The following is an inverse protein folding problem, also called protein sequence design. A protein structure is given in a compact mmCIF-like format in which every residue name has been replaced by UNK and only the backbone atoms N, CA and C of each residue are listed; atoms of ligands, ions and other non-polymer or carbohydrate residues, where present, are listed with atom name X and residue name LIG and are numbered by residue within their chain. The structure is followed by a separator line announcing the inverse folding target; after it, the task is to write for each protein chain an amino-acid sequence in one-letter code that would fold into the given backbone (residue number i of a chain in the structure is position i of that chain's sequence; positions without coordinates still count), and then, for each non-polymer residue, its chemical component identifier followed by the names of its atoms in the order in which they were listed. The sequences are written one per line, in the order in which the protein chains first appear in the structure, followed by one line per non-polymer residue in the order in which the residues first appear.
data_IF_198798952592
#
_entry.id   IF_198798952592
#
_cell.length_a   1.000
_cell.length_b   1.000
_cell.length_c   1.000
_cell.angle_alpha   90.00
_cell.angle_beta   90.00
_cell.angle_gamma   90.00
#
_symmetry.space_group_name_H-M   'P 1'
#
loop_
_entity.id
_entity.type
_entity.pdbx_description
1 polymer ?
#
# COMPACT_ATOMS: atom_id res chain seq x y z
N UNK A 1 -2.33 -15.63 -12.61
CA UNK A 1 -1.12 -14.92 -12.15
C UNK A 1 -2.09 -13.67 -11.11
N UNK A 2 -1.47 -12.83 -9.64
CA UNK A 2 -2.08 -12.43 -8.63
C UNK A 2 -1.56 -10.39 -9.66
N UNK A 3 -2.09 -9.50 -9.25
CA UNK A 3 -2.43 -8.38 -9.56
C UNK A 3 -1.74 -7.96 -8.18
N UNK A 4 -0.74 -7.13 -8.25
CA UNK A 4 -0.26 -6.03 -6.99
C UNK A 4 -0.77 -4.96 -7.23
N UNK A 5 -1.87 -4.62 -6.13
CA UNK A 5 -2.41 -3.40 -5.90
C UNK A 5 -1.72 -2.85 -4.67
N UNK A 6 -0.69 -1.36 -5.08
CA UNK A 6 -0.52 -0.39 -4.10
C UNK A 6 -0.94 0.73 -3.52
N UNK A 7 -1.43 0.84 -2.18
CA UNK A 7 -2.21 2.21 -1.69
C UNK A 7 -1.37 2.61 -0.94
N UNK A 8 -1.37 3.86 -1.25
CA UNK A 8 -0.82 4.56 -0.20
C UNK A 8 -1.34 6.26 0.11
N UNK A 9 -1.45 6.27 1.27
CA UNK A 9 -1.55 7.90 1.29
C UNK A 9 -1.09 8.72 1.40
N UNK A 10 -0.62 10.27 0.63
CA UNK A 10 0.59 11.04 0.01
C UNK A 10 -0.18 12.01 0.24
N UNK A 11 0.98 13.46 0.73
CA UNK A 11 0.63 15.03 0.62
C UNK A 11 0.76 15.35 -0.94
N UNK A 12 0.36 16.53 -1.02
CA UNK A 12 1.00 17.16 -2.39
C UNK A 12 2.56 17.13 -2.91
N UNK A 13 2.97 17.36 -1.72
CA UNK A 13 4.30 17.30 -1.63
C UNK A 13 5.32 15.81 -1.66
N UNK A 14 4.66 14.67 -2.00
CA UNK A 14 4.96 13.57 -1.93
C UNK A 14 5.46 12.71 -0.59
N UNK A 15 4.62 13.63 0.59
CA UNK A 15 5.16 12.90 1.75
C UNK A 15 4.00 11.51 2.50
N UNK A 16 4.57 9.91 2.55
CA UNK A 16 3.74 9.21 2.95
C UNK A 16 4.06 8.90 4.24
N UNK A 17 5.47 9.06 4.68
CA UNK A 17 5.52 8.52 5.92
C UNK A 17 4.03 9.15 7.09
N UNK A 18 4.34 8.20 8.07
CA UNK A 18 3.44 7.97 9.26
C UNK A 18 1.65 9.60 9.11
N UNK A 19 1.19 8.38 8.09
CA UNK A 19 -0.16 9.28 7.81
C UNK A 19 -1.11 9.61 8.70
N UNK A 20 -0.56 9.63 10.22
CA UNK A 20 -1.76 10.72 10.76
C UNK A 20 -2.60 11.71 10.25
N UNK A 21 -1.77 12.91 9.60
CA UNK A 21 -2.19 13.35 9.34
C UNK A 21 -3.22 13.78 8.01
N UNK A 22 -3.85 12.47 8.03
CA UNK A 22 -4.51 12.31 7.08
C UNK A 22 -5.98 12.65 8.03
N UNK A 23 -5.79 12.17 8.99
CA UNK A 23 -7.27 12.29 10.06
C UNK A 23 -8.30 13.48 10.08
N UNK A 24 -6.80 14.71 9.49
CA UNK A 24 -7.77 16.23 9.68
C UNK A 24 -8.85 16.29 8.35
N UNK A 25 -9.23 15.48 7.27
CA UNK A 25 -9.49 15.83 6.47
C UNK A 25 -10.92 14.46 6.40
N UNK A 26 -11.17 13.88 7.55
CA UNK A 26 -12.34 13.32 7.53
C UNK A 26 -12.35 12.07 6.95
N UNK A 27 -13.29 11.22 6.74
CA UNK A 27 -13.26 10.24 5.70
C UNK A 27 -14.67 10.44 4.47
N UNK A 28 -14.06 10.36 3.28
CA UNK A 28 -15.19 10.25 2.65
C UNK A 28 -15.79 8.66 2.10
N UNK A 29 -17.29 8.67 2.08
CA UNK A 29 -17.99 7.75 1.83
C UNK A 29 -17.36 6.84 0.17
N UNK A 30 -17.01 8.25 -0.55
CA UNK A 30 -17.07 7.67 -1.80
C UNK A 30 -15.37 6.73 -1.97
N UNK A 31 -14.58 7.75 -0.90
CA UNK A 31 -13.07 7.16 -0.65
C UNK A 31 -13.00 6.07 -0.08
N UNK A 32 -13.91 5.45 0.77
CA UNK A 32 -14.60 4.31 1.45
C UNK A 32 -14.53 3.22 0.22
N UNK A 33 -15.48 3.82 -0.53
CA UNK A 33 -16.12 2.12 -1.43
C UNK A 33 -14.69 2.24 -2.41
N UNK A 34 -13.75 2.91 -2.59
CA UNK A 34 -12.70 2.75 -3.48
C UNK A 34 -11.71 1.63 -2.64
N UNK A 35 -11.78 2.23 -1.67
CA UNK A 35 -10.92 1.50 -0.80
C UNK A 35 -11.68 -0.01 -0.32
N UNK A 36 -12.48 -0.33 -0.18
CA UNK A 36 -13.05 -1.72 -0.13
C UNK A 36 -13.02 -2.24 -1.11
N UNK A 37 -12.80 -1.31 -2.42
CA UNK A 37 -13.02 -2.40 -3.89
C UNK A 37 -11.59 -2.48 -4.25
N UNK A 38 -10.26 -1.98 -4.04
CA UNK A 38 -9.45 -2.67 -3.90
C UNK A 38 -8.60 -3.62 -2.84
N UNK A 39 -8.89 -3.41 -1.20
CA UNK A 39 -9.04 -4.22 -0.54
C UNK A 39 -10.04 -5.82 -1.11
N UNK A 40 -10.93 -5.81 -1.43
CA UNK A 40 -11.88 -6.87 -1.79
C UNK A 40 -11.26 -7.90 -2.77
N UNK A 41 -10.41 -7.17 -3.12
CA UNK A 41 -10.44 -8.07 -4.61
C UNK A 41 -8.95 -8.92 -4.21
N UNK A 42 -8.10 -8.35 -3.19
CA UNK A 42 -6.93 -8.98 -2.17
C UNK A 42 -7.05 -10.21 -1.46
N UNK A 43 -6.23 -11.07 -1.94
CA UNK A 43 -6.34 -12.56 -1.09
C UNK A 43 -4.80 -12.62 -0.43
N UNK A 44 -3.96 -11.68 -0.28
CA UNK A 44 -2.72 -11.51 0.71
C UNK A 44 -2.70 -10.15 0.23
N UNK A 45 -1.58 -9.32 1.68
CA UNK A 45 -1.49 -8.78 1.82
C UNK A 45 -0.06 -8.77 1.88
N UNK A 46 0.80 -7.65 1.55
CA UNK A 46 2.31 -7.56 1.26
C UNK A 46 2.99 -6.41 1.82
N UNK A 47 3.01 -6.58 2.86
CA UNK A 47 3.70 -5.32 3.88
C UNK A 47 5.61 -5.38 4.38
N UNK A 48 6.13 -4.53 4.34
CA UNK A 48 7.37 -4.46 4.86
C UNK A 48 7.56 -4.73 6.44
N UNK A 49 8.37 -5.35 6.68
CA UNK A 49 8.51 -5.44 8.47
C UNK A 49 8.24 -4.23 9.24
N UNK A 50 8.79 -2.70 8.79
CA UNK A 50 8.39 -1.41 9.69
C UNK A 50 6.69 -1.28 9.49
N UNK A 51 6.23 -1.56 8.35
CA UNK A 51 4.29 -1.34 8.38
C UNK A 51 4.32 -2.56 8.79
N UNK A 52 4.36 -3.27 8.68
CA UNK A 52 4.07 -5.14 9.83
C UNK A 52 3.88 -4.63 11.13
N UNK A 53 5.09 -4.18 11.71
CA UNK A 53 5.40 -3.74 13.05
C UNK A 53 4.25 -2.69 13.47
N UNK A 54 4.09 -1.19 12.33
CA UNK A 54 2.77 -0.31 13.13
C UNK A 54 1.58 -0.80 13.10
N UNK A 55 1.18 -1.75 11.90
CA UNK A 55 -0.07 -2.12 11.77
C UNK A 55 -0.77 -3.38 12.87
N UNK A 56 0.10 -4.17 12.78
CA UNK A 56 -0.07 -5.26 14.36
C UNK A 56 -0.95 -4.84 15.04
N UNK A 57 -0.08 -4.07 16.28
CA UNK A 57 -0.79 -3.59 16.96
C UNK A 57 -2.06 -2.34 17.15
N UNK A 58 -1.87 -2.06 15.74
CA UNK A 58 -3.14 -0.99 15.28
C UNK A 58 -4.73 -2.16 14.85
N UNK A 59 -4.23 -2.78 14.28
CA UNK A 59 -5.36 -4.02 13.61
C UNK A 59 -5.63 -5.11 14.41
N UNK A 60 -4.78 -5.77 14.93
CA UNK A 60 -5.36 -7.50 15.32
C UNK A 60 -5.91 -7.15 16.58
N UNK A 61 -6.51 -6.03 17.38
CA UNK A 61 -7.53 -6.12 18.38
C UNK A 61 -8.72 -5.52 18.06
N UNK A 62 -8.76 -4.96 17.05
CA UNK A 62 -9.89 -4.18 16.08
C UNK A 62 -11.12 -5.29 15.57
N UNK A 63 -12.50 -4.73 15.64
CA UNK A 63 -13.45 -5.66 15.35
C UNK A 63 -14.26 -4.96 14.28
N UNK A 64 -15.13 -5.43 13.46
CA UNK A 64 -16.09 -4.73 12.48
C UNK A 64 -16.61 -3.47 13.28
N UNK A 65 -16.56 -3.38 14.45
CA UNK A 65 -17.80 -2.22 15.25
C UNK A 65 -16.73 -1.09 14.94
N UNK A 66 -15.69 -1.14 15.23
CA UNK A 66 -14.74 -0.56 15.33
C UNK A 66 -14.18 0.06 13.69
N UNK A 67 -13.86 -0.76 12.96
CA UNK A 67 -13.63 -0.46 11.82
C UNK A 67 -13.88 -1.49 10.74
N UNK A 68 -14.66 -0.79 9.42
CA UNK A 68 -15.22 -2.18 8.53
C UNK A 68 -14.26 -2.43 7.63
N UNK A 69 -12.84 -2.47 8.14
CA UNK A 69 -11.76 -2.55 7.60
C UNK A 69 -11.04 -4.01 8.15
N UNK A 70 -11.79 -3.67 9.39
CA UNK A 70 -10.69 -4.86 10.55
C UNK A 70 -10.61 -6.29 9.76
N UNK A 71 -12.37 -6.79 9.01
CA UNK A 71 -11.73 -8.19 8.74
C UNK A 71 -10.99 -8.89 8.04
N UNK A 72 -10.89 -7.55 6.85
CA UNK A 72 -9.60 -7.71 6.26
C UNK A 72 -8.12 -7.40 6.52
N UNK A 73 -8.04 -7.11 7.27
CA UNK A 73 -6.68 -7.02 8.12
C UNK A 73 -6.21 -7.83 8.76
N UNK A 74 -7.57 -8.84 9.40
CA UNK A 74 -7.17 -9.89 10.63
C UNK A 74 -6.98 -11.25 9.88
N UNK A 75 -8.49 -11.42 8.88
CA UNK A 75 -8.33 -12.63 8.33
C UNK A 75 -7.48 -13.35 7.29
N UNK A 76 -7.28 -11.84 6.46
CA UNK A 76 -6.20 -11.97 5.35
C UNK A 76 -4.58 -12.34 5.60
N UNK A 77 -4.41 -13.55 4.58
CA UNK A 77 -2.98 -13.44 4.65
C UNK A 77 -2.03 -12.58 4.60
N UNK A 78 -1.03 -12.45 5.66
CA UNK A 78 0.43 -11.39 5.31
C UNK A 78 1.47 -12.06 5.38
N UNK A 79 1.91 -11.69 4.57
CA UNK A 79 3.00 -11.58 3.97
C UNK A 79 4.48 -10.59 4.36
N UNK A 80 5.17 -10.43 5.07
CA UNK A 80 6.37 -9.66 5.80
C UNK A 80 7.68 -9.74 5.34
N UNK A 81 8.13 -8.68 4.19
CA UNK A 81 9.38 -8.65 3.84
C UNK A 81 10.41 -8.19 4.60
N UNK A 82 11.28 -8.58 5.06
CA UNK A 82 11.91 -8.31 6.10
C UNK A 82 13.56 -9.39 6.31
N UNK A 83 13.96 -9.04 7.03
CA UNK A 83 15.43 -9.49 7.58
C UNK A 83 15.35 -9.89 8.62
N UNK A 84 15.10 -9.23 9.28
CA UNK A 84 15.08 -9.44 11.41
C UNK A 84 13.54 -9.96 11.37
N UNK A 85 13.86 -10.80 12.75
CA UNK A 85 12.22 -11.64 13.17
C UNK A 85 11.63 -9.72 13.29
N UNK A 86 10.32 -10.74 13.57
CA UNK A 86 8.88 -9.67 13.47
C UNK A 86 9.20 -9.32 14.61
N UNK A 87 9.00 -8.03 15.14
CA UNK A 87 8.72 -7.79 17.14
C UNK A 87 7.11 -7.68 17.20
N UNK A 88 6.51 -8.24 16.31
CA UNK A 88 4.49 -8.34 16.72
C UNK A 88 4.61 -9.46 16.33
N UNK A 89 3.16 -9.73 16.91
CA UNK A 89 2.36 -11.06 16.49
C UNK A 89 1.16 -10.30 15.71
N UNK A 90 0.92 -11.11 14.35
CA UNK A 90 -0.54 -11.06 14.41
C UNK A 90 -0.95 -12.23 13.27
N UNK A 91 -1.97 -12.79 13.70
CA UNK A 91 -2.45 -13.81 12.66
C UNK A 91 -2.49 -13.69 11.54
N UNK A 92 -2.16 -15.44 10.76
CA UNK A 92 -2.28 -15.28 9.77
C UNK A 92 -0.79 -14.56 8.63
N UNK A 93 0.37 -14.58 9.68
CA UNK A 93 1.67 -13.67 9.19
C UNK A 93 2.28 -14.84 8.99
N UNK A 94 3.32 -14.42 7.58
CA UNK A 94 4.30 -15.37 7.36
C UNK A 94 5.34 -14.33 7.20
N UNK A 95 6.70 -14.34 7.62
CA UNK A 95 8.22 -14.15 6.96
C UNK A 95 8.70 -14.31 5.60
N UNK A 96 8.83 -13.62 4.41
CA UNK A 96 9.65 -14.27 3.74
C UNK A 96 10.69 -13.55 3.07
N UNK A 97 11.27 -13.49 4.14
CA UNK A 97 12.88 -12.73 4.01
C UNK A 97 13.13 -11.34 3.53
N UNK A 98 14.21 -11.28 3.36
CA UNK A 98 14.16 -9.78 2.56
C UNK A 98 13.74 -9.30 1.07
N UNK A 99 13.95 -8.72 0.67
CA UNK A 99 13.17 -8.02 -0.86
C UNK A 99 13.95 -8.87 -1.58
N UNK A 100 13.41 -9.51 -2.79
CA UNK A 100 14.01 -9.94 -3.87
C UNK A 100 12.84 -10.14 -4.85
N UNK A 101 13.24 -9.72 -6.09
CA UNK A 101 12.31 -9.34 -7.12
C UNK A 101 11.87 -10.39 -7.57
N UNK A 102 12.37 -12.07 -7.54
CA UNK A 102 11.79 -13.01 -8.03
C UNK A 102 10.85 -13.58 -7.22
N UNK A 103 11.42 -13.42 -5.83
CA UNK A 103 10.55 -14.06 -4.68
C UNK A 103 8.90 -13.36 -5.09
N UNK A 104 8.89 -12.03 -5.25
CA UNK A 104 7.79 -11.41 -5.59
C UNK A 104 7.38 -11.89 -6.99
N UNK A 105 7.73 -12.13 -7.66
CA UNK A 105 7.28 -12.70 -9.37
C UNK A 105 6.56 -13.73 -9.23
N UNK A 106 7.40 -14.61 -8.47
CA UNK A 106 6.60 -16.10 -7.83
C UNK A 106 5.29 -15.94 -7.15
N UNK A 107 5.52 -14.89 -6.09
CA UNK A 107 4.51 -14.57 -5.42
C UNK A 107 2.98 -14.36 -6.06
N UNK A 108 3.13 -13.96 -7.34
CA UNK A 108 2.08 -12.87 -8.71
C UNK A 108 2.12 -14.20 -9.48
N UNK A 109 2.82 -14.93 -9.99
CA UNK A 109 2.44 -16.89 -10.59
C UNK A 109 1.95 -17.29 -10.43
N UNK A 110 1.69 -17.92 -8.61
CA UNK A 110 1.73 -18.95 -7.87
C UNK A 110 0.56 -18.80 -7.28
N UNK A 111 -0.19 -17.34 -7.61
CA UNK A 111 -1.44 -17.02 -6.88
C UNK A 111 -2.46 -16.39 -7.91
N UNK A 112 -4.07 -16.39 -7.75
CA UNK A 112 -4.99 -16.08 -8.17
C UNK A 112 -5.61 -14.35 -7.07
N UNK A 113 -6.24 -13.96 -7.76
CA UNK A 113 -6.43 -12.44 -7.08
C UNK A 113 -5.61 -11.43 -6.59
N UNK A 114 -5.87 -10.77 -5.58
CA UNK A 114 -4.58 -9.17 -5.91
C UNK A 114 -4.15 -9.74 -4.44
N UNK A 115 -3.29 -8.86 -4.66
CA UNK A 115 -2.08 -8.88 -3.66
C UNK A 115 -1.77 -7.10 -3.18
N UNK A 116 -2.69 -6.94 -1.72
CA UNK A 116 -2.59 -5.33 -1.30
C UNK A 116 -1.44 -5.08 -0.92
N UNK A 117 -0.49 -3.87 -1.25
CA UNK A 117 0.08 -3.68 -0.39
C UNK A 117 -0.32 -2.14 0.00
N UNK A 118 0.49 -1.91 1.57
CA UNK A 118 0.40 -0.50 1.95
C UNK A 118 1.96 -0.37 2.45
N UNK A 119 2.70 -0.03 2.06
CA UNK A 119 3.99 0.04 2.48
C UNK A 119 4.60 -1.14 2.97
N UNK A 120 5.99 -0.80 3.46
CA UNK A 120 6.70 -0.25 3.71
C UNK A 120 7.20 0.65 2.43
N UNK A 121 7.89 2.28 2.25
CA UNK A 121 8.21 2.73 1.01
C UNK A 121 9.41 2.23 0.66
N UNK A 122 10.26 0.96 1.25
CA UNK A 122 11.50 0.62 0.74
C UNK A 122 10.66 -0.13 -0.50
N UNK A 123 9.94 -1.19 0.46
CA UNK A 123 9.24 -1.94 -0.29
C UNK A 123 9.18 -1.91 -1.72
N UNK A 124 7.92 -0.48 -1.08
CA UNK A 124 6.79 0.10 -2.66
C UNK A 124 8.28 0.59 -3.11
N UNK A 125 8.79 1.33 -3.65
CA UNK A 125 10.68 1.37 -4.28
C UNK A 125 10.80 0.67 -4.83
N UNK A 126 11.19 -0.49 -3.93
CA UNK A 126 11.67 -1.56 -5.34
C UNK A 126 10.80 -2.06 -5.77
N UNK A 127 9.76 -2.76 -5.89
CA UNK A 127 8.53 -3.41 -6.62
C UNK A 127 8.31 -2.14 -7.86
N UNK A 128 8.27 -0.82 -7.54
CA UNK A 128 8.25 0.21 -8.33
C UNK A 128 9.16 0.08 -9.55
N UNK A 129 10.35 -0.19 -9.02
CA UNK A 129 11.85 -0.28 -9.97
C UNK A 129 12.21 -1.28 -10.61
N UNK A 130 11.43 -2.52 -10.09
CA UNK A 130 11.49 -3.96 -10.67
C UNK A 130 10.20 -4.43 -11.61
N UNK A 131 9.12 -3.00 -11.82
CA UNK A 131 8.04 -2.85 -12.77
C UNK A 131 7.15 -4.51 -11.88
N UNK A 132 6.98 -4.51 -10.42
CA UNK A 132 6.04 -5.43 -10.38
C UNK A 132 4.55 -5.19 -9.86
N UNK A 133 4.79 -3.44 -9.72
CA UNK A 133 3.60 -3.17 -9.37
C UNK A 133 2.64 -2.75 -10.80
N UNK A 134 1.26 -3.69 -10.74
CA UNK A 134 0.12 -3.47 -11.21
C UNK A 134 -0.60 -2.06 -11.60
N UNK A 135 -0.73 -1.85 -10.08
CA UNK A 135 -1.81 -0.92 -9.89
C UNK A 135 -1.30 0.33 -8.48
N UNK A 136 -0.88 1.35 -9.20
CA UNK A 136 -0.78 2.02 -7.63
C UNK A 136 -1.31 3.79 -7.71
N UNK A 137 -2.02 3.10 -6.37
CA UNK A 137 -3.45 3.91 -5.59
C UNK A 137 -2.61 4.96 -5.58
N UNK A 138 -2.34 6.21 -5.35
CA UNK A 138 -2.16 7.32 -4.58
C UNK A 138 -3.05 8.04 -4.24
N UNK A 139 -3.81 8.39 -2.82
CA UNK A 139 -4.74 9.04 -2.15
C UNK A 139 -3.88 10.25 -1.90
N UNK A 140 -3.95 11.68 -2.97
CA UNK A 140 -3.24 12.77 -2.80
C UNK A 140 -4.23 13.78 -1.84
N UNK A 141 -3.52 14.25 -0.42
CA UNK A 141 -4.46 15.11 0.16
C UNK A 141 -3.53 16.52 0.18
N UNK A 142 -4.70 17.30 -0.15
CA UNK A 142 -4.63 18.63 0.03
C UNK A 142 -3.38 19.37 1.35
N UNK A 143 -2.31 18.69 1.26
CA UNK A 143 -1.32 19.30 2.23
C UNK A 143 -0.33 19.12 1.46
N UNK A 144 0.85 19.99 2.12
CA UNK A 144 2.13 19.75 1.56
C UNK A 144 2.89 19.93 3.24
N UNK A 145 3.67 18.62 3.80
CA UNK A 145 4.39 18.65 4.72
C UNK A 145 5.72 19.51 4.94
N UNK A 146 6.47 19.67 3.67
CA UNK A 146 7.79 20.25 3.51
C UNK A 146 8.57 19.30 4.36
N UNK A 147 8.41 18.16 5.32
CA UNK A 147 9.26 17.09 5.36
C UNK A 147 9.21 15.48 5.75
N UNK A 148 9.47 14.73 5.53
CA UNK A 148 9.12 13.33 5.80
C UNK A 148 9.50 12.37 4.65
N UNK A 149 9.41 11.12 4.77
CA UNK A 149 9.79 10.28 3.97
C UNK A 149 9.01 10.66 2.46
N UNK A 150 9.58 10.85 1.73
CA UNK A 150 8.68 10.97 0.11
C UNK A 150 9.02 9.37 -0.44
N UNK A 151 7.54 9.30 -1.60
CA UNK A 151 7.67 7.92 -1.92
C UNK A 151 8.64 8.24 -3.48
N UNK A 152 8.81 9.14 -4.19
CA UNK A 152 9.67 9.44 -4.94
C UNK A 152 10.87 9.68 -4.26
N UNK A 153 12.13 9.67 -4.04
CA UNK A 153 13.53 10.28 -3.63
C UNK A 153 14.04 10.84 -5.05
N UNK A 154 14.93 12.23 -3.97
CA UNK A 154 15.94 13.00 -5.00
C UNK A 154 16.84 11.38 -5.11
N UNK A 155 17.30 11.47 -7.11
CA UNK A 155 18.51 11.13 -7.34
C UNK A 155 17.84 9.81 -7.86
N UNK A 156 16.81 9.50 -7.46
CA UNK A 156 15.64 8.48 -8.40
C UNK A 156 16.16 8.63 -9.84
N UNK A 157 15.88 8.04 -10.81
CA UNK A 157 15.63 8.45 -12.29
C UNK A 157 14.25 8.45 -12.45
N UNK A 158 13.61 9.06 -13.78
CA UNK A 158 12.34 8.97 -13.95
C UNK A 158 11.59 7.62 -14.29
N UNK A 159 10.38 7.59 -13.09
CA UNK A 159 9.09 6.26 -13.60
C UNK A 159 8.29 6.83 -14.35
N UNK A 160 7.69 6.39 -15.23
CA UNK A 160 6.67 6.51 -16.91
C UNK A 160 6.10 5.41 -15.89
N UNK A 161 4.54 6.15 -15.76
CA UNK A 161 3.66 5.91 -15.26
C UNK A 161 2.28 6.21 -16.38
N UNK A 162 1.35 5.26 -16.39
CA UNK A 162 0.22 5.51 -17.12
C UNK A 162 -0.93 5.89 -16.39
N UNK A 163 -2.08 6.65 -16.41
CA UNK A 163 -2.99 7.04 -16.17
C UNK A 163 -4.06 5.84 -16.17
N UNK A 164 -4.80 5.04 -14.90
CA UNK A 164 -5.67 4.25 -15.10
C UNK A 164 -6.73 4.86 -14.73
N UNK A 165 -7.02 5.33 -13.75
CA UNK A 165 -8.17 5.69 -13.20
C UNK A 165 -7.52 7.16 -12.08
N UNK A 166 -8.79 7.59 -11.86
CA UNK A 166 -8.78 8.88 -11.26
C UNK A 166 -10.37 9.25 -10.37
N UNK A 167 -9.97 9.48 -9.11
CA UNK A 167 -10.96 10.75 -8.63
C UNK A 167 -11.33 11.81 -8.02
N UNK A 168 -12.11 12.64 -7.60
CA UNK A 168 -12.04 14.03 -6.56
C UNK A 168 -13.22 13.38 -5.70
N UNK A 169 -12.63 13.38 -4.16
CA UNK A 169 -13.56 13.27 -3.01
C UNK A 169 -13.50 14.54 -2.37
N UNK A 170 -15.19 14.77 -1.83
CA UNK A 170 -15.58 16.09 -1.10
C UNK A 170 -14.86 16.71 0.13
N UNK A 171 -13.63 15.81 0.36
CA UNK A 171 -12.94 16.32 1.65
C UNK A 171 -11.70 16.85 0.66
N UNK A 172 -11.25 16.56 -0.30
CA UNK A 172 -10.27 17.52 -1.08
C UNK A 172 -9.45 16.71 -1.47
N UNK A 173 -9.40 15.05 -1.36
CA UNK A 173 -8.19 14.28 -1.73
C UNK A 173 -8.58 13.45 -3.25
N UNK A 174 -8.08 13.58 -3.78
CA UNK A 174 -7.39 13.25 -5.16
C UNK A 174 -6.87 11.74 -4.90
N UNK A 175 -7.63 11.05 -5.75
CA UNK A 175 -7.35 9.28 -5.89
C UNK A 175 -6.40 9.54 -7.10
N UNK A 176 -5.68 8.79 -7.57
CA UNK A 176 -5.00 8.81 -8.76
C UNK A 176 -4.39 7.30 -8.94
N UNK A 177 -4.95 6.13 -9.64
CA UNK A 177 -4.49 4.86 -9.64
C UNK A 177 -3.51 5.34 -11.16
N UNK A 178 -2.43 4.64 -11.28
CA UNK A 178 -1.37 4.35 -12.01
C UNK A 178 -1.11 2.91 -12.44
N UNK A 179 -0.67 2.72 -13.61
CA UNK A 179 -0.21 1.34 -14.15
C UNK A 179 1.23 1.87 -14.68
N UNK A 180 2.26 0.59 -14.95
CA UNK A 180 2.86 0.83 -15.34
C UNK A 180 3.31 1.03 -16.87
N UNK A 181 3.74 2.21 -17.78
CA UNK A 181 4.01 2.90 -18.88
C UNK A 181 4.20 1.70 -19.66
N UNK A 182 4.36 1.74 -20.88
CA UNK A 182 5.04 0.68 -22.34
C UNK A 182 5.78 1.55 -22.14
N UNK A 183 7.32 1.09 -22.29
CA UNK A 183 8.92 1.22 -22.61
C UNK A 183 8.62 1.84 -24.03
N UNK A 184 9.24 3.73 -24.03
CA UNK A 184 9.27 4.35 -24.83
C UNK A 184 10.37 3.75 -26.21
#
# INVERSE_FOLDING_TARGET
MATIAVHEFISADGVFESPGWTFEYGFDDKMGETLGAITGQAQAILLGRRTFEMFAPAWRDRTPEDDPGAPFFNETEKLVVGTQPLGEEWANTTAIGGYDAETIRRLKEDREGGIYVSGSGQLVRGMLADRLVDELHLFVYPVALGEGEKLWRDGQGPTRLALLAHDVYANGVVHLCYGPADPA
#
